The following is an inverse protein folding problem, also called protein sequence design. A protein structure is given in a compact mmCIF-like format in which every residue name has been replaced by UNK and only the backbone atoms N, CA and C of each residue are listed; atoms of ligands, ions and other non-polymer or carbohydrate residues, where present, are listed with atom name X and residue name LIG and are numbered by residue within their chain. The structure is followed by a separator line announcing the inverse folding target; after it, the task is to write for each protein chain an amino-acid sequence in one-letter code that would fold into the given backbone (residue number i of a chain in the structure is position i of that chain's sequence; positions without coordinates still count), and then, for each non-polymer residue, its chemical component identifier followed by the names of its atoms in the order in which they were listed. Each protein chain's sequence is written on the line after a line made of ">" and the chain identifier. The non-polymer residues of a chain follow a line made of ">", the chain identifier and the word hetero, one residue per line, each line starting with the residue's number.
data_IF_272969652348
#
_entry.id   IF_272969652348
#
_cell.length_a   1.000
_cell.length_b   1.000
_cell.length_c   1.000
_cell.angle_alpha   90.00
_cell.angle_beta   90.00
_cell.angle_gamma   90.00
#
_symmetry.space_group_name_H-M   'P 1'
#
loop_
_entity.id
_entity.type
_entity.pdbx_description
1 polymer ?
#
# COMPACT_ATOMS: atom_id res chain seq x y z
N UNK A 1 1.50 7.73 10.12
CA UNK A 1 1.69 6.62 8.77
C UNK A 1 0.47 6.24 8.10
N UNK A 2 0.19 5.74 7.38
CA UNK A 2 -1.04 5.45 6.56
C UNK A 2 -0.84 3.41 7.04
N UNK A 3 -2.09 2.91 7.46
CA UNK A 3 -2.85 1.94 7.21
C UNK A 3 -2.29 0.74 5.91
N UNK A 4 -2.17 -0.67 5.68
CA UNK A 4 -2.36 -0.77 4.76
C UNK A 4 -3.37 -0.73 4.24
N UNK A 5 -4.25 -0.52 4.15
CA UNK A 5 -5.75 -0.48 3.57
C UNK A 5 -5.62 0.71 2.63
N UNK A 6 -5.65 2.07 3.71
CA UNK A 6 -5.16 3.47 3.00
C UNK A 6 -4.07 3.04 2.62
N UNK A 7 -2.57 2.68 2.33
CA UNK A 7 -1.91 2.81 1.21
C UNK A 7 -2.52 2.25 0.22
N UNK A 8 -2.98 1.13 -0.25
CA UNK A 8 -3.69 0.67 -1.27
C UNK A 8 -4.71 1.71 -1.93
N UNK A 9 -5.06 1.97 -1.22
CA UNK A 9 -6.16 3.08 -1.82
C UNK A 9 -5.85 4.50 -2.26
N UNK A 10 -4.94 5.09 -1.67
CA UNK A 10 -4.27 6.16 -1.95
C UNK A 10 -3.12 5.95 -3.44
N UNK A 11 -2.77 4.86 -3.22
CA UNK A 11 -1.76 4.43 -4.09
C UNK A 11 -3.09 4.14 -5.53
N UNK A 12 -4.05 3.91 -5.54
CA UNK A 12 -5.10 3.67 -6.48
C UNK A 12 -5.64 4.81 -7.27
N UNK A 13 -5.96 5.51 -6.27
CA UNK A 13 -6.60 7.00 -6.21
C UNK A 13 -5.38 8.07 -7.02
N UNK A 14 -4.36 7.92 -6.41
CA UNK A 14 -3.15 8.89 -7.10
C UNK A 14 -2.87 8.45 -8.68
N UNK A 15 -2.98 7.52 -8.85
CA UNK A 15 -3.16 6.49 -10.42
C UNK A 15 -4.96 7.15 -10.83
N UNK A 16 -5.51 7.85 -10.42
CA UNK A 16 -6.85 7.96 -11.26
C UNK A 16 -7.68 6.57 -11.31
N UNK A 17 -7.14 5.76 -11.26
CA UNK A 17 -7.91 4.38 -10.91
C UNK A 17 -9.34 3.81 -10.34
N UNK A 18 -10.47 3.46 -11.23
CA UNK A 18 -11.38 2.79 -10.09
C UNK A 18 -10.51 1.69 -9.85
N UNK A 19 -11.80 0.95 -8.72
CA UNK A 19 -11.35 -0.41 -7.59
C UNK A 19 -11.16 -1.63 -8.87
N UNK A 20 -12.02 -1.22 -10.10
CA UNK A 20 -12.07 -2.40 -11.19
C UNK A 20 -10.82 -2.26 -12.03
N UNK A 21 -10.57 -0.92 -12.49
CA UNK A 21 -9.34 -0.95 -13.11
C UNK A 21 -7.75 -1.66 -12.98
N UNK A 22 -7.80 -1.06 -10.63
CA UNK A 22 -6.42 -2.01 -10.41
C UNK A 22 -6.85 -3.05 -10.19
N UNK A 23 -7.85 -3.86 -9.87
CA UNK A 23 -8.14 -5.20 -10.01
C UNK A 23 -7.75 -5.64 -11.46
N UNK A 24 -8.05 -5.16 -12.18
CA UNK A 24 -7.76 -5.30 -14.22
C UNK A 24 -5.97 -5.73 -13.92
N UNK A 25 -5.46 -4.48 -13.81
CA UNK A 25 -4.14 -4.37 -13.59
C UNK A 25 -3.21 -4.87 -13.19
N UNK A 26 -3.63 -5.12 -11.77
CA UNK A 26 -3.47 -7.01 -10.91
C UNK A 26 -3.63 -8.22 -11.18
N UNK A 27 -4.83 -8.30 -11.96
CA UNK A 27 -5.35 -9.71 -12.83
C UNK A 27 -6.11 -10.23 -11.44
N UNK A 28 -6.48 -9.75 -10.84
CA UNK A 28 -7.53 -10.10 -9.57
C UNK A 28 -9.20 -9.74 -9.78
N UNK A 29 -9.59 -10.47 -8.70
CA UNK A 29 -11.43 -9.66 -8.55
C UNK A 29 -11.59 -8.05 -8.09
N UNK A 30 -12.11 -7.64 -8.53
CA UNK A 30 -12.95 -6.03 -8.30
C UNK A 30 -13.17 -6.04 -6.44
N UNK A 31 -14.05 -7.47 -6.23
CA UNK A 31 -14.58 -7.18 -4.73
C UNK A 31 -13.24 -7.49 -4.00
N UNK A 32 -11.96 -8.35 -4.62
CA UNK A 32 -10.87 -8.39 -3.20
C UNK A 32 -10.10 -7.16 -2.97
N UNK A 33 -9.96 -6.60 -4.35
CA UNK A 33 -9.58 -4.71 -4.39
C UNK A 33 -10.30 -4.01 -2.89
N UNK A 34 -12.04 -4.24 -3.02
CA UNK A 34 -12.68 -3.38 -2.18
C UNK A 34 -12.99 -4.03 -1.05
N UNK A 35 -12.46 -5.52 -0.41
CA UNK A 35 -12.14 -6.11 0.55
C UNK A 35 -10.74 -5.61 1.21
N UNK A 36 -9.56 -5.72 0.39
CA UNK A 36 -8.28 -4.99 1.03
C UNK A 36 -8.50 -3.78 1.69
N UNK A 37 -9.06 -2.48 0.54
CA UNK A 37 -9.38 -1.22 0.78
C UNK A 37 -10.03 -0.74 1.99
N UNK A 38 -11.01 -1.96 2.34
CA UNK A 38 -11.85 -1.37 3.27
C UNK A 38 -11.37 -1.96 4.97
N UNK A 39 -10.07 -2.95 4.60
CA UNK A 39 -9.25 -3.50 5.54
C UNK A 39 -10.16 -5.07 6.02
N UNK A 40 -11.71 -5.59 5.52
CA UNK A 40 -12.02 -6.74 5.60
C UNK A 40 -11.59 -7.63 5.23
N UNK A 41 -10.37 -7.83 4.87
CA UNK A 41 -9.84 -8.87 4.53
C UNK A 41 -8.02 -8.38 4.29
N UNK A 42 -7.08 -9.24 4.80
CA UNK A 42 -5.63 -8.94 4.76
C UNK A 42 -5.34 -9.28 3.19
N UNK A 43 -4.25 -8.39 2.52
CA UNK A 43 -3.86 -8.53 1.48
C UNK A 43 -2.55 -10.01 1.16
N UNK A 44 -2.82 -11.00 0.12
CA UNK A 44 -1.53 -12.00 0.12
C UNK A 44 -0.51 -11.38 -0.32
N UNK A 45 0.34 -12.67 0.29
CA UNK A 45 1.76 -12.61 -0.29
C UNK A 45 2.12 -12.41 -1.82
N UNK A 46 0.74 -12.99 -2.92
CA UNK A 46 1.13 -12.96 -4.10
C UNK A 46 0.46 -11.17 -4.85
N UNK A 47 -0.51 -10.96 -3.73
CA UNK A 47 -1.47 -9.52 -3.82
C UNK A 47 -0.11 -8.68 -3.82
N UNK A 48 0.75 -8.32 -2.70
CA UNK A 48 1.56 -7.60 -2.83
C UNK A 48 2.96 -7.84 -4.08
N UNK A 49 3.19 -9.14 -4.25
CA UNK A 49 4.13 -9.07 -5.46
C UNK A 49 3.84 -8.45 -6.40
N UNK A 50 1.96 -8.43 -6.95
CA UNK A 50 2.17 -8.17 -8.23
C UNK A 50 1.91 -6.96 -7.90
N UNK A 51 1.47 -6.35 -7.39
CA UNK A 51 1.44 -4.71 -6.78
C UNK A 51 3.15 -4.48 -6.99
N UNK A 52 3.74 -4.40 -6.03
CA UNK A 52 5.16 -4.46 -5.96
C UNK A 52 5.42 -4.02 -7.75
N UNK A 53 5.60 -5.69 -8.65
CA UNK A 53 5.77 -5.67 -10.51
C UNK A 53 5.42 -4.53 -10.92
N UNK A 54 4.14 -3.89 -10.61
CA UNK A 54 3.37 -2.79 -11.35
C UNK A 54 3.63 -1.39 -10.89
N UNK A 55 4.80 -1.25 -9.57
CA UNK A 55 4.53 -0.11 -9.56
C UNK A 55 6.19 -0.11 -9.56
N UNK A 56 7.18 -0.90 -10.25
CA UNK A 56 8.04 -1.52 -10.20
C UNK A 56 8.85 -0.67 -9.31
N UNK A 57 8.87 -1.64 -7.57
CA UNK A 57 9.70 -1.62 -6.85
C UNK A 57 9.76 -3.19 -6.42
N UNK A 58 11.11 -3.65 -5.11
CA UNK A 58 10.99 -4.72 -4.50
C UNK A 58 9.69 -4.84 -3.90
N UNK A 59 9.11 -6.13 -3.05
CA UNK A 59 7.80 -6.56 -2.38
C UNK A 59 8.43 -5.80 -1.09
N UNK A 60 9.61 -6.12 -0.77
CA UNK A 60 10.01 -5.12 0.72
C UNK A 60 9.84 -4.37 0.87
N UNK A 61 9.66 -3.49 -0.07
CA UNK A 61 8.87 -1.51 -0.12
C UNK A 61 7.89 -1.59 0.12
N UNK A 62 6.93 -2.55 0.30
CA UNK A 62 5.40 -2.80 0.32
C UNK A 62 4.82 -3.04 1.93
N UNK A 63 5.81 -4.39 1.81
CA UNK A 63 5.65 -5.22 3.28
C UNK A 63 5.85 -5.06 4.38
N UNK A 64 6.62 -3.58 4.85
CA UNK A 64 6.77 -3.02 6.17
C UNK A 64 5.46 -2.27 6.62
N UNK A 65 4.23 -2.35 5.51
CA UNK A 65 3.20 -1.31 5.92
C UNK A 65 2.01 -2.83 5.80
N UNK A 66 1.87 -4.11 5.70
CA UNK A 66 1.36 -4.81 5.39
C UNK A 66 1.06 -5.52 7.06
N UNK A 67 1.61 -5.19 7.86
CA UNK A 67 1.48 -5.80 9.14
C UNK A 67 1.55 -4.51 10.30
N UNK A 68 0.46 -3.79 10.21
CA UNK A 68 0.24 -3.01 10.83
C UNK A 68 -0.06 -3.75 12.24
N UNK A 69 1.29 -3.58 13.24
CA UNK A 69 0.61 -3.89 14.96
C UNK A 69 -0.78 -2.92 14.73
N UNK A 70 -1.39 -3.61 15.67
CA UNK A 70 -2.45 -2.86 16.30
C UNK A 70 -2.27 -1.73 17.54
N UNK A 71 -2.90 -0.44 17.06
CA UNK A 71 -2.28 0.14 18.08
C UNK A 71 -2.45 0.12 19.54
N UNK A 72 -1.55 -0.92 20.42
CA UNK A 72 -2.00 -1.45 21.66
C UNK A 72 -1.04 -0.59 22.19
N UNK A 73 -1.70 0.53 22.86
CA UNK A 73 -1.00 1.64 23.63
C UNK A 73 0.34 2.38 23.54
N UNK A 74 0.34 3.45 23.10
CA UNK A 74 1.52 4.67 22.26
C UNK A 74 2.90 4.41 23.87
N UNK A 75 3.61 4.00 23.61
CA UNK A 75 4.79 3.63 24.43
C UNK A 75 5.36 5.41 24.58
N UNK A 76 5.94 5.73 25.31
CA UNK A 76 6.81 6.91 24.89
C UNK A 76 8.18 6.69 24.05
N UNK A 77 7.80 6.89 22.73
CA UNK A 77 8.81 6.71 21.69
C UNK A 77 9.96 7.33 21.74
N UNK A 78 11.53 6.48 21.73
CA UNK A 78 13.00 7.05 21.61
C UNK A 78 12.40 8.14 20.23
N UNK A 79 13.48 9.18 20.53
CA UNK A 79 14.19 9.76 19.38
C UNK A 79 14.02 9.10 17.99
N UNK A 80 15.14 7.67 17.71
CA UNK A 80 15.06 7.03 16.96
C UNK A 80 14.09 6.12 16.26
N UNK A 81 13.11 5.94 16.68
CA UNK A 81 11.96 5.28 16.55
C UNK A 81 10.91 6.20 16.22
N UNK A 82 10.88 7.22 16.75
CA UNK A 82 10.12 8.76 15.89
C UNK A 82 10.69 9.00 14.17
N UNK A 83 11.96 9.02 14.00
CA UNK A 83 12.59 9.14 13.07
C UNK A 83 12.29 7.81 11.95
N UNK A 84 12.18 6.97 12.36
CA UNK A 84 12.02 5.53 11.77
C UNK A 84 10.31 6.02 11.53
N UNK A 85 9.30 6.35 12.02
CA UNK A 85 8.13 6.35 11.31
C UNK A 85 8.51 7.64 10.83
N UNK A 86 8.96 8.45 10.87
CA UNK A 86 8.60 9.48 9.65
C UNK A 86 9.79 9.26 8.32
N UNK A 87 10.64 8.65 8.46
CA UNK A 87 11.36 7.81 7.22
C UNK A 87 10.16 6.64 6.50
N UNK A 88 10.10 5.92 6.94
CA UNK A 88 8.54 5.35 6.60
C UNK A 88 7.68 6.17 5.90
N UNK A 89 6.98 6.81 7.18
CA UNK A 89 5.53 7.80 6.20
C UNK A 89 6.46 8.65 4.92
N UNK A 90 7.47 9.02 4.89
CA UNK A 90 8.05 9.97 3.64
C UNK A 90 7.78 8.93 2.53
N UNK A 91 8.74 7.57 2.93
CA UNK A 91 8.75 6.27 1.96
C UNK A 91 7.06 5.90 1.30
N UNK A 92 6.15 5.79 2.40
CA UNK A 92 4.90 5.66 1.64
C UNK A 92 4.97 6.80 0.93
N UNK A 93 4.66 8.02 1.18
CA UNK A 93 4.07 9.11 0.41
C UNK A 93 4.86 8.83 -1.00
N UNK A 94 6.42 8.58 -0.82
CA UNK A 94 7.05 8.31 -1.95
C UNK A 94 6.49 6.92 -3.01
N UNK A 95 5.89 5.95 -2.70
CA UNK A 95 5.09 4.72 -3.23
C UNK A 95 3.79 5.47 -3.69
N UNK A 96 2.67 6.11 -3.20
CA UNK A 96 2.03 6.85 -3.46
C UNK A 96 2.10 7.59 -4.49
N UNK A 97 2.79 8.86 -3.93
CA UNK A 97 3.04 9.86 -5.29
C UNK A 97 3.86 9.51 -6.76
N UNK A 98 4.87 8.83 -6.90
CA UNK A 98 5.41 8.70 -7.46
C UNK A 98 5.45 7.62 -8.31
N UNK A 99 5.61 6.64 -7.30
CA UNK A 99 5.34 5.08 -7.73
C UNK A 99 4.09 4.46 -8.65
N UNK A 100 2.84 4.87 -7.71
CA UNK A 100 1.64 4.78 -8.51
C UNK A 100 1.50 5.27 -9.64
N UNK A 101 2.27 6.28 -10.56
CA UNK A 101 1.84 7.04 -11.45
C UNK A 101 1.95 5.88 -13.02
N UNK A 102 3.10 4.41 -12.21
CA UNK A 102 2.98 3.74 -13.55
C UNK A 102 2.53 2.47 -13.61
N UNK A 103 0.80 2.49 -12.87
CA UNK A 103 -0.10 1.51 -12.88
C UNK A 103 -0.84 2.53 -14.21
N UNK A 104 -0.57 3.44 -14.35
CA UNK A 104 -1.44 3.96 -15.56
C UNK A 104 -0.85 3.44 -17.42
N UNK A 105 0.55 2.81 -17.24
CA UNK A 105 1.08 1.99 -18.10
C UNK A 105 0.01 0.55 -18.27
N UNK A 106 -0.66 0.10 -17.92
CA UNK A 106 -1.50 -0.83 -17.62
C UNK A 106 -3.08 -0.73 -18.08
N UNK A 107 -3.49 0.41 -18.26
CA UNK A 107 -5.00 0.51 -18.22
C UNK A 107 -5.79 0.94 -19.38
#
# INVERSE_FOLDING_TARGET
>A
MKTFPELIKDIRKESGLTQGQLASVLGVSKILVSMIESGQKEASKGFVIKLSEKLGVHPGSIMPFAFTLPATSTPKLSLIEKELINLGSKFQNYLIKVKSQKLNDYV
#
